data_IF_753523698466
#
_entry.id   IF_753523698466
#
_cell.length_a   1.000
_cell.length_b   1.000
_cell.length_c   1.000
_cell.angle_alpha   90.00
_cell.angle_beta   90.00
_cell.angle_gamma   90.00
#
_symmetry.space_group_name_H-M   'P 1'
#
loop_
_entity.id
_entity.type
_entity.pdbx_description
1 polymer ?
#
# COMPACT_ATOMS: atom_id res chain seq x y z
N UNK A 1 -43.82 7.78 -2.28
CA UNK A 1 -42.38 8.28 -2.81
C UNK A 1 -41.20 8.94 -1.20
N UNK A 2 -40.24 7.77 -1.58
CA UNK A 2 -39.43 8.01 -0.40
C UNK A 2 -38.10 9.29 -0.83
N UNK A 3 -37.93 10.36 -0.65
CA UNK A 3 -35.98 10.85 -0.69
C UNK A 3 -35.77 10.10 0.24
N UNK A 4 -34.16 9.14 -0.25
CA UNK A 4 -33.37 8.97 0.72
C UNK A 4 -32.03 10.51 -0.01
N UNK A 5 -31.78 11.44 1.20
CA UNK A 5 -30.88 11.93 1.32
C UNK A 5 -29.61 11.51 1.71
N UNK A 6 -28.65 11.19 0.21
CA UNK A 6 -27.22 10.63 0.34
C UNK A 6 -26.80 10.82 1.56
N UNK A 7 -26.16 9.34 1.79
CA UNK A 7 -25.67 9.01 2.78
C UNK A 7 -23.79 9.56 3.14
N UNK A 8 -24.13 10.62 3.92
CA UNK A 8 -23.05 11.45 4.45
C UNK A 8 -21.80 10.59 5.22
N UNK A 9 -20.48 10.42 4.14
CA UNK A 9 -19.64 9.63 4.52
C UNK A 9 -18.96 10.02 5.97
N UNK A 10 -19.01 9.31 6.72
CA UNK A 10 -18.46 9.00 7.96
C UNK A 10 -16.96 9.37 7.76
N UNK A 11 -16.36 10.14 8.25
CA UNK A 11 -14.36 10.30 8.33
C UNK A 11 -14.51 10.97 8.96
N UNK A 12 -13.80 9.65 10.26
CA UNK A 12 -13.46 9.66 10.84
C UNK A 12 -12.21 10.79 11.88
N UNK A 13 -12.54 11.39 12.39
CA UNK A 13 -11.23 12.75 13.05
C UNK A 13 -9.97 11.72 12.77
N UNK A 14 -9.85 11.14 12.48
CA UNK A 14 -8.34 10.31 12.38
C UNK A 14 -7.80 9.54 10.68
N UNK A 15 -8.62 9.65 9.45
CA UNK A 15 -8.35 9.65 8.89
C UNK A 15 -7.84 11.16 8.48
N UNK A 16 -6.22 10.85 8.49
CA UNK A 16 -5.22 11.43 7.17
C UNK A 16 -5.99 10.95 5.65
N UNK A 17 -6.81 12.53 4.80
CA UNK A 17 -6.57 12.01 3.88
C UNK A 17 -5.41 12.26 3.30
N UNK A 18 -4.47 10.91 2.75
CA UNK A 18 -3.25 10.96 1.73
C UNK A 18 -3.55 12.13 0.45
N UNK A 19 -3.39 13.32 0.72
CA UNK A 19 -4.14 13.71 -0.51
C UNK A 19 -3.57 13.73 -1.46
N UNK A 20 -2.19 13.43 -1.93
CA UNK A 20 -1.53 12.76 -2.65
C UNK A 20 -2.05 10.99 -3.07
N UNK A 21 -2.85 11.47 -4.87
CA UNK A 21 -3.10 10.62 -4.99
C UNK A 21 -1.93 10.06 -5.85
N UNK A 22 -1.67 8.84 -4.99
CA UNK A 22 -0.66 7.83 -5.68
C UNK A 22 -0.47 8.10 -7.43
N UNK A 23 0.44 8.47 -8.35
CA UNK A 23 0.45 8.24 -9.33
C UNK A 23 -0.10 7.18 -10.13
N UNK A 24 -1.44 7.37 -10.84
CA UNK A 24 -1.72 5.69 -11.46
C UNK A 24 -1.37 5.82 -12.53
N UNK A 25 -0.81 4.45 -13.31
CA UNK A 25 -1.12 4.51 -14.95
C UNK A 25 -2.09 4.47 -15.65
N UNK A 26 -1.84 4.62 -17.05
CA UNK A 26 -3.03 4.54 -17.90
C UNK A 26 -3.93 3.24 -17.57
N UNK A 27 -3.75 2.27 -16.70
CA UNK A 27 -4.53 1.06 -16.51
C UNK A 27 -4.76 1.02 -14.89
N UNK A 28 -5.22 1.86 -14.38
CA UNK A 28 -5.58 2.32 -12.78
C UNK A 28 -4.77 1.43 -12.00
N UNK A 29 -3.66 1.30 -11.86
CA UNK A 29 -2.78 0.77 -10.96
C UNK A 29 -1.79 2.01 -10.29
N UNK A 30 -1.92 2.33 -9.21
CA UNK A 30 -1.13 2.99 -8.11
C UNK A 30 0.41 2.30 -8.83
N UNK A 31 1.04 2.94 -9.40
CA UNK A 31 2.94 3.17 -9.65
C UNK A 31 3.39 3.37 -8.40
N UNK A 32 3.75 2.49 -7.45
CA UNK A 32 4.68 2.51 -6.50
C UNK A 32 5.94 2.07 -6.94
N UNK A 33 6.61 3.16 -7.57
CA UNK A 33 7.73 2.68 -7.74
C UNK A 33 8.85 2.35 -6.58
N UNK A 34 9.79 0.90 -7.01
CA UNK A 34 10.47 0.68 -5.64
C UNK A 34 11.87 1.52 -6.09
N UNK A 35 12.27 2.06 -4.71
CA UNK A 35 13.40 3.17 -4.31
C UNK A 35 14.56 2.43 -3.88
N UNK A 36 14.36 1.42 -2.83
CA UNK A 36 15.08 0.65 -2.35
C UNK A 36 14.51 -0.34 -1.31
N UNK A 37 15.56 -1.63 -1.53
CA UNK A 37 14.90 -2.72 -0.14
C UNK A 37 16.04 -2.65 0.76
N UNK A 38 15.62 -2.26 1.95
CA UNK A 38 15.95 -1.89 3.07
C UNK A 38 15.73 -3.03 3.89
N UNK A 39 15.85 -4.06 3.76
CA UNK A 39 15.78 -4.93 4.82
C UNK A 39 15.53 -6.23 3.60
N UNK A 40 15.83 -7.69 4.72
CA UNK A 40 15.06 -9.30 3.85
C UNK A 40 15.06 -9.81 4.83
N UNK A 41 14.08 -10.98 4.80
CA UNK A 41 13.75 -11.65 5.78
C UNK A 41 13.28 -12.70 4.87
N UNK A 42 13.30 -13.97 5.71
CA UNK A 42 12.74 -15.68 5.24
C UNK A 42 11.79 -16.01 6.49
N UNK A 43 10.61 -15.94 5.92
CA UNK A 43 9.40 -16.70 6.92
C UNK A 43 8.68 -18.04 6.51
N UNK A 44 9.22 -19.01 7.32
CA UNK A 44 7.85 -19.85 7.07
C UNK A 44 6.37 -19.68 6.97
N UNK A 45 6.16 -20.15 5.72
CA UNK A 45 4.63 -19.71 5.28
C UNK A 45 3.88 -20.73 4.94
N UNK A 46 3.66 -21.89 6.01
CA UNK A 46 2.77 -23.36 5.31
C UNK A 46 4.27 -24.35 5.10
N UNK A 47 4.32 -24.99 3.94
CA UNK A 47 5.23 -25.85 4.02
C UNK A 47 6.29 -25.51 3.85
N UNK A 48 6.33 -24.23 2.82
CA UNK A 48 7.04 -23.00 2.09
C UNK A 48 8.33 -22.42 2.87
N UNK A 49 9.20 -21.67 2.32
CA UNK A 49 9.87 -20.39 3.40
C UNK A 49 9.88 -19.52 2.14
N UNK A 50 8.99 -18.24 2.68
CA UNK A 50 8.84 -17.37 1.74
C UNK A 50 10.02 -16.08 2.10
N UNK A 51 10.58 -15.87 1.18
CA UNK A 51 11.29 -14.40 1.14
C UNK A 51 10.60 -13.39 0.96
N UNK A 52 10.59 -12.52 2.21
CA UNK A 52 10.46 -10.82 1.97
C UNK A 52 11.17 -10.04 2.06
N UNK A 53 10.52 -8.85 0.93
CA UNK A 53 11.55 -7.85 1.19
C UNK A 53 10.81 -6.35 1.55
N UNK A 54 11.57 -5.53 2.64
CA UNK A 54 10.85 -4.42 3.09
C UNK A 54 11.64 -3.62 2.04
N UNK A 55 10.34 -3.03 1.75
CA UNK A 55 10.46 -2.31 0.32
C UNK A 55 10.00 -0.77 0.83
N UNK A 56 11.09 0.15 0.38
CA UNK A 56 10.96 1.48 0.58
C UNK A 56 10.04 1.87 -0.89
N UNK A 57 8.90 2.85 -0.43
CA UNK A 57 7.89 2.82 -1.64
C UNK A 57 8.55 4.91 -2.58
N UNK A 58 8.48 4.83 -3.15
CA UNK A 58 8.33 6.51 -3.99
C UNK A 58 7.22 6.91 -3.53
N UNK A 59 7.45 8.65 -3.24
CA UNK A 59 6.75 9.43 -2.41
C UNK A 59 6.83 8.88 -0.60
N UNK A 60 6.98 7.95 -0.48
CA UNK A 60 6.93 7.59 0.86
C UNK A 60 7.92 7.69 1.67
N UNK A 61 8.41 8.09 2.97
CA UNK A 61 9.37 8.16 3.40
C UNK A 61 9.68 6.67 4.30
N UNK A 62 10.88 6.33 4.57
CA UNK A 62 11.55 4.75 5.19
C UNK A 62 10.72 4.29 6.12
N UNK A 63 10.23 5.21 6.93
CA UNK A 63 9.34 4.74 8.42
C UNK A 63 7.52 3.88 7.94
N UNK A 64 7.32 4.11 6.12
CA UNK A 64 6.29 4.05 5.89
C UNK A 64 6.08 2.76 4.79
N UNK A 65 7.53 1.68 4.55
CA UNK A 65 8.49 0.33 3.90
C UNK A 65 7.29 -0.46 4.53
N UNK A 66 6.88 -1.23 3.59
CA UNK A 66 6.29 -2.91 3.42
C UNK A 66 7.29 -3.72 3.41
N UNK A 67 6.43 -5.22 4.09
CA UNK A 67 6.87 -6.39 3.22
C UNK A 67 6.17 -6.58 2.45
N UNK A 68 7.02 -6.77 1.14
CA UNK A 68 6.66 -7.29 -0.04
C UNK A 68 7.02 -9.19 -0.20
N UNK A 69 6.62 -9.66 -1.03
CA UNK A 69 6.84 -11.46 -1.11
C UNK A 69 8.11 -11.36 -2.17
N UNK A 70 8.74 -11.92 -2.13
CA UNK A 70 9.78 -11.90 -3.71
C UNK A 70 9.03 -12.17 -4.62
N UNK A 71 7.76 -12.93 -4.92
CA UNK A 71 7.27 -13.69 -5.51
C UNK A 71 5.98 -12.60 -6.24
N UNK A 72 5.85 -11.33 -5.39
CA UNK A 72 4.93 -10.50 -6.00
C UNK A 72 4.77 -9.06 -6.44
N UNK A 73 6.73 -9.28 -6.80
CA UNK A 73 7.20 -8.02 -7.23
C UNK A 73 7.39 -7.98 -8.84
#
# INVERSE_FOLDING_TARGET
MFHISQLKKHVGTHAIPCKDLSPVDSDGKIKFALVAVMDTRALPCNDDLITQWLVQWENFPPENATWEDLTSI
#
